data_IF_704889094471
#
_entry.id   IF_704889094471
#
_cell.length_a   1.000
_cell.length_b   1.000
_cell.length_c   1.000
_cell.angle_alpha   90.00
_cell.angle_beta   90.00
_cell.angle_gamma   90.00
#
_symmetry.space_group_name_H-M   'P 1'
#
loop_
_entity.id
_entity.type
_entity.pdbx_description
1 polymer ?
#
# COMPACT_ATOMS: atom_id res chain seq x y z
N UNK A 1 20.83 13.33 -1.56
CA UNK A 1 19.77 12.81 -2.40
C UNK A 1 19.42 11.86 -1.58
N UNK A 2 17.74 11.41 -1.18
CA UNK A 2 17.21 10.72 -0.37
C UNK A 2 16.61 9.71 -1.56
N UNK A 3 16.13 8.46 -1.49
CA UNK A 3 14.98 7.55 -2.55
C UNK A 3 13.99 8.20 -2.18
N UNK A 4 13.03 8.07 -3.52
CA UNK A 4 11.69 8.35 -3.74
C UNK A 4 11.08 7.30 -4.12
N UNK A 5 10.22 7.49 -2.97
CA UNK A 5 9.20 6.11 -2.31
C UNK A 5 8.10 6.17 -2.98
N UNK A 6 7.46 5.45 -3.34
CA UNK A 6 5.93 5.19 -3.60
C UNK A 6 5.61 4.06 -2.79
N UNK A 7 4.40 4.35 -2.29
CA UNK A 7 3.82 3.46 -1.24
C UNK A 7 2.24 3.15 -1.69
N UNK A 8 2.10 1.76 -2.08
CA UNK A 8 0.56 1.02 -2.14
C UNK A 8 0.11 0.24 -0.47
N UNK A 9 -0.89 0.76 -0.71
CA UNK A 9 -1.52 0.21 0.45
C UNK A 9 -2.78 -1.06 0.32
N UNK A 10 -2.97 -2.41 0.56
CA UNK A 10 -3.63 -3.26 0.34
C UNK A 10 -4.69 -2.83 2.09
N UNK A 11 -5.67 -1.82 1.74
CA UNK A 11 -6.47 -1.55 2.86
C UNK A 11 -7.65 -2.24 3.74
N UNK A 12 -7.53 -3.17 2.96
CA UNK A 12 -8.89 -4.19 2.81
C UNK A 12 -8.13 -5.27 3.49
N UNK A 13 -6.54 -5.59 3.48
CA UNK A 13 -6.36 -6.91 3.90
C UNK A 13 -5.53 -6.27 5.99
N UNK A 14 -5.02 -5.03 5.40
CA UNK A 14 -4.58 -4.18 6.71
C UNK A 14 -5.69 -4.18 7.59
N UNK A 15 -6.60 -3.59 7.38
CA UNK A 15 -7.64 -2.90 8.15
C UNK A 15 -8.49 -4.61 8.50
N UNK A 16 -8.40 -5.29 8.03
CA UNK A 16 -9.35 -6.27 8.77
C UNK A 16 -8.05 -7.12 9.88
N UNK A 17 -7.26 -7.07 9.43
CA UNK A 17 -5.85 -7.73 10.59
C UNK A 17 -5.96 -6.39 11.69
N UNK A 18 -6.02 -5.39 11.14
CA UNK A 18 -5.99 -4.27 12.50
C UNK A 18 -7.48 -4.54 12.94
N UNK A 19 -8.46 -5.23 12.69
CA UNK A 19 -9.70 -5.45 13.59
C UNK A 19 -9.80 -6.43 14.37
N UNK A 20 -9.28 -7.45 13.93
CA UNK A 20 -8.76 -8.74 14.49
C UNK A 20 -8.44 -8.36 15.61
N UNK A 21 -7.01 -8.04 15.24
CA UNK A 21 -6.02 -8.19 16.26
C UNK A 21 -5.88 -7.40 17.69
N UNK A 22 -7.03 -5.82 17.11
CA UNK A 22 -7.58 -5.41 18.36
C UNK A 22 -6.38 -3.88 18.36
N UNK A 23 -5.58 -3.99 17.29
CA UNK A 23 -4.71 -2.94 16.88
C UNK A 23 -4.69 -2.05 15.94
N UNK A 24 -4.48 -0.94 16.16
CA UNK A 24 -4.84 0.54 15.84
C UNK A 24 -3.91 0.05 14.26
N UNK A 25 -4.26 0.47 13.32
CA UNK A 25 -3.21 0.92 12.30
C UNK A 25 -3.20 2.13 11.79
N UNK A 26 -1.53 2.42 12.48
CA UNK A 26 -1.21 3.89 12.86
C UNK A 26 -0.50 4.65 11.15
N UNK A 27 -1.17 4.78 10.38
CA UNK A 27 -0.83 5.39 9.32
C UNK A 27 0.51 6.94 9.46
N UNK A 28 0.17 7.25 10.34
CA UNK A 28 1.53 8.28 10.35
C UNK A 28 2.34 7.91 10.76
N UNK A 29 2.53 6.64 11.73
CA UNK A 29 3.82 6.05 12.20
C UNK A 29 4.56 5.52 11.12
N UNK A 30 3.71 4.60 10.09
CA UNK A 30 4.16 3.96 8.75
C UNK A 30 4.82 5.44 8.17
N UNK A 31 4.28 6.19 8.11
CA UNK A 31 4.80 7.31 6.82
C UNK A 31 5.75 8.07 7.32
N UNK A 32 5.85 8.69 8.46
CA UNK A 32 6.93 8.90 9.53
C UNK A 32 8.60 8.04 9.15
N UNK A 33 8.09 6.28 9.69
CA UNK A 33 9.03 5.30 9.26
C UNK A 33 9.82 5.90 7.69
N UNK A 34 8.63 6.11 6.96
CA UNK A 34 9.32 5.68 5.20
C UNK A 34 10.04 6.91 5.41
N UNK A 35 9.74 8.41 5.70
CA UNK A 35 10.23 9.47 5.59
C UNK A 35 11.67 9.52 6.27
N UNK A 36 11.86 8.60 7.19
CA UNK A 36 13.43 8.95 7.76
C UNK A 36 13.95 8.18 6.45
N UNK A 37 13.85 7.43 5.83
CA UNK A 37 14.27 7.18 4.51
C UNK A 37 14.60 7.28 3.38
N UNK A 38 13.85 8.37 2.90
CA UNK A 38 13.66 9.21 1.84
C UNK A 38 12.29 10.39 1.47
N UNK A 39 12.17 10.42 0.39
CA UNK A 39 10.69 11.55 0.04
C UNK A 39 9.96 10.42 0.00
N UNK A 40 8.68 10.90 0.79
CA UNK A 40 7.60 9.92 0.14
C UNK A 40 7.09 10.59 -0.61
N UNK A 41 7.16 10.31 -2.06
CA UNK A 41 6.48 10.87 -3.32
C UNK A 41 4.89 10.89 -3.66
N UNK A 42 4.49 9.15 -3.25
CA UNK A 42 3.09 8.94 -3.57
C UNK A 42 2.82 8.03 -2.53
N UNK A 43 1.52 8.34 -1.85
CA UNK A 43 0.85 7.14 -1.59
C UNK A 43 -0.83 6.87 -1.80
N UNK A 44 -0.92 5.74 -2.04
CA UNK A 44 -2.18 5.18 -2.75
C UNK A 44 -2.88 4.13 -1.81
N UNK A 45 -3.68 3.79 -1.04
CA UNK A 45 -4.57 2.88 -0.63
C UNK A 45 -5.95 2.93 -1.30
N UNK A 46 -5.70 1.40 -0.93
CA UNK A 46 -7.28 0.44 -2.12
C UNK A 46 -8.21 -0.49 -1.12
N UNK A 47 -9.13 0.30 -1.05
CA UNK A 47 -10.45 -0.22 -0.49
C UNK A 47 -11.30 0.23 -0.91
N UNK A 48 -12.82 -0.30 0.15
CA UNK A 48 -13.80 0.14 -0.30
C UNK A 48 -14.13 0.87 0.54
N UNK A 49 -14.02 1.98 0.65
CA UNK A 49 -13.75 3.39 1.64
C UNK A 49 -15.35 3.80 2.36
N UNK A 50 -16.63 3.26 1.42
CA UNK A 50 -17.56 3.01 2.43
C UNK A 50 -17.65 2.03 3.57
N UNK A 51 -16.75 1.23 3.69
CA UNK A 51 -16.98 0.31 4.92
C UNK A 51 -16.07 0.64 5.89
N UNK A 52 -14.84 1.44 5.40
CA UNK A 52 -13.59 1.75 6.20
C UNK A 52 -13.65 3.07 6.67
N UNK A 53 -14.66 4.16 6.33
CA UNK A 53 -15.05 5.52 6.38
C UNK A 53 -14.43 6.01 7.66
N UNK A 54 -14.29 5.20 8.75
CA UNK A 54 -13.45 5.74 10.07
C UNK A 54 -12.11 6.14 10.04
N UNK A 55 -11.37 5.17 9.06
CA UNK A 55 -10.04 5.42 8.44
C UNK A 55 -9.85 6.70 7.44
N UNK A 56 -10.23 7.13 6.86
CA UNK A 56 -10.64 7.98 5.69
C UNK A 56 -10.06 9.41 6.45
N UNK A 57 -10.26 10.00 7.62
CA UNK A 57 -9.44 11.30 7.86
C UNK A 57 -7.97 11.37 8.12
N UNK A 58 -7.84 9.95 8.94
CA UNK A 58 -6.46 10.04 8.77
C UNK A 58 -5.68 9.40 8.09
N UNK A 59 -5.76 8.72 6.88
CA UNK A 59 -5.55 8.78 5.68
C UNK A 59 -5.96 9.65 4.73
N UNK A 60 -6.45 10.86 4.96
CA UNK A 60 -6.19 12.20 4.37
C UNK A 60 -5.20 13.38 4.91
N UNK A 61 -5.54 12.79 6.18
CA UNK A 61 -4.66 14.17 6.81
C UNK A 61 -3.46 13.30 6.38
N UNK A 62 -2.63 12.48 5.81
CA UNK A 62 -1.65 12.03 5.51
C UNK A 62 -1.28 12.11 4.19
N UNK A 63 -2.87 12.45 3.56
CA UNK A 63 -2.25 12.96 2.06
C UNK A 63 -2.28 11.66 0.80
N UNK A 64 -2.93 10.55 1.56
CA UNK A 64 -2.87 9.70 0.76
C UNK A 64 -4.06 9.60 -0.08
N UNK A 65 -3.94 9.09 -1.47
CA UNK A 65 -4.98 8.83 -2.18
C UNK A 65 -5.77 7.96 -2.32
N UNK A 66 -7.03 7.43 -2.07
CA UNK A 66 -7.69 6.40 -1.63
C UNK A 66 -8.48 6.50 -2.82
N UNK A 67 -8.27 4.94 -3.07
CA UNK A 67 -8.54 4.23 -4.84
C UNK A 67 -9.92 3.70 -4.28
N UNK A 68 -11.28 4.00 -4.47
CA UNK A 68 -12.21 2.89 -4.53
C UNK A 68 -12.30 1.84 -5.77
N UNK A 69 -11.90 0.39 -4.85
CA UNK A 69 -12.32 -1.00 -5.40
C UNK A 69 -13.95 -1.42 -4.55
N UNK A 70 -14.66 -1.56 -5.57
CA UNK A 70 -16.17 -1.97 -5.18
C UNK A 70 -15.92 -3.80 -5.03
N UNK A 71 -16.76 -4.19 -4.11
CA UNK A 71 -16.50 -5.23 -3.93
C UNK A 71 -17.79 -5.83 -4.57
N UNK A 72 -17.39 -6.91 -5.03
CA UNK A 72 -18.01 -7.70 -6.76
C UNK A 72 -18.60 -9.28 -5.40
N UNK A 73 -19.35 -9.26 -5.64
CA UNK A 73 -19.83 -10.62 -5.04
C UNK A 73 -18.87 -11.50 -4.83
N UNK A 74 -19.52 -12.63 -3.61
CA UNK A 74 -18.91 -13.60 -3.77
C UNK A 74 -17.05 -13.53 -2.88
N UNK A 75 -17.04 -12.11 -2.13
CA UNK A 75 -16.08 -12.03 -1.17
C UNK A 75 -15.01 -11.65 -2.13
N UNK A 76 -15.07 -11.56 -3.70
CA UNK A 76 -13.41 -11.40 -3.94
C UNK A 76 -13.02 -10.05 -3.93
N UNK A 77 -12.04 -10.20 -3.53
CA UNK A 77 -11.36 -8.74 -3.18
C UNK A 77 -10.30 -8.73 -4.76
N UNK A 78 -10.74 -7.34 -5.01
CA UNK A 78 -9.93 -6.90 -6.16
C UNK A 78 -8.63 -5.78 -6.37
N UNK A 79 -8.51 -5.50 -5.09
CA UNK A 79 -7.99 -4.60 -4.49
C UNK A 79 -6.47 -4.72 -5.21
N UNK A 80 -6.06 -5.94 -5.01
CA UNK A 80 -4.58 -6.76 -5.01
C UNK A 80 -4.10 -6.67 -6.16
N UNK A 81 -5.17 -6.82 -7.49
CA UNK A 81 -4.90 -6.74 -8.56
C UNK A 81 -4.48 -5.53 -9.26
N UNK A 82 -5.75 -4.62 -8.87
CA UNK A 82 -5.60 -3.26 -9.31
C UNK A 82 -4.35 -2.21 -8.65
N UNK A 83 -3.96 -2.91 -7.17
CA UNK A 83 -2.69 -2.57 -7.19
C UNK A 83 -1.34 -2.56 -7.52
N UNK A 84 -1.46 -4.08 -7.65
CA UNK A 84 -0.36 -4.61 -8.48
C UNK A 84 -0.08 -4.09 -9.77
N UNK A 85 -1.48 -3.63 -10.60
CA UNK A 85 -1.39 -3.31 -11.44
C UNK A 85 -0.71 -1.53 -12.06
N UNK A 86 -1.34 -0.80 -10.70
CA UNK A 86 -1.02 0.61 -10.68
C UNK A 86 0.76 0.91 -9.97
N UNK A 87 1.34 -0.02 -9.50
CA UNK A 87 2.57 -0.32 -8.73
C UNK A 87 3.34 -0.67 -10.37
N UNK A 88 3.29 -1.45 -10.41
CA UNK A 88 4.06 -1.96 -11.90
C UNK A 88 4.00 -0.40 -12.78
N UNK A 89 2.89 0.00 -13.11
CA UNK A 89 2.51 1.22 -14.23
C UNK A 89 3.35 2.89 -13.53
N UNK A 90 3.29 2.68 -12.15
CA UNK A 90 4.23 3.75 -11.98
C UNK A 90 5.63 3.78 -12.00
N UNK A 91 5.88 2.81 -12.08
CA UNK A 91 7.54 1.91 -11.89
C UNK A 91 7.98 2.01 -13.30
N UNK A 92 7.41 2.24 -14.69
CA UNK A 92 7.19 2.30 -15.45
C UNK A 92 7.58 3.56 -16.31
N UNK A 93 6.34 4.21 -15.95
CA UNK A 93 5.85 5.70 -16.31
C UNK A 93 6.53 7.15 -15.20
N UNK A 94 7.39 6.28 -14.32
CA UNK A 94 7.99 7.37 -13.18
C UNK A 94 9.22 6.67 -13.12
N UNK A 95 10.21 6.85 -13.72
CA UNK A 95 11.68 6.23 -13.53
C UNK A 95 12.21 7.13 -12.14
N UNK A 96 11.83 8.34 -11.92
CA UNK A 96 12.38 8.71 -10.43
C UNK A 96 12.21 8.13 -9.46
N UNK A 97 10.99 7.06 -9.29
CA UNK A 97 10.43 6.33 -8.14
C UNK A 97 11.28 5.23 -8.16
N UNK A 98 12.07 5.35 -7.13
CA UNK A 98 13.33 3.98 -6.80
C UNK A 98 13.28 3.15 -6.03
N UNK A 99 12.07 3.35 -5.37
CA UNK A 99 11.68 2.47 -3.77
C UNK A 99 10.37 2.40 -3.88
N UNK A 100 9.64 0.87 -3.98
CA UNK A 100 8.30 0.94 -3.86
C UNK A 100 7.72 -0.25 -2.60
N UNK A 101 6.80 0.68 -1.69
CA UNK A 101 6.66 0.16 -0.58
C UNK A 101 5.18 -0.61 -0.61
N UNK A 102 5.27 -2.10 -0.53
CA UNK A 102 3.55 -2.73 -0.75
C UNK A 102 3.49 -3.13 0.67
N UNK A 103 1.87 -2.61 1.49
CA UNK A 103 1.95 -2.99 2.83
C UNK A 103 0.53 -3.40 2.62
N UNK A 104 0.47 -5.15 2.84
CA UNK A 104 -0.72 -5.81 2.46
C UNK A 104 -0.15 -7.16 3.79
N UNK A 105 -1.62 -7.75 4.19
CA UNK A 105 -1.18 -8.83 4.83
C UNK A 105 -1.59 -10.20 4.08
N UNK A 106 -1.54 -9.87 2.69
CA UNK A 106 -1.47 -10.72 1.78
C UNK A 106 0.43 -10.94 1.39
N UNK A 107 0.76 -12.47 0.93
CA UNK A 107 1.52 -12.88 0.38
C UNK A 107 1.90 -13.01 -0.54
N UNK A 108 0.17 -12.73 -2.14
CA UNK A 108 0.63 -12.95 -3.03
C UNK A 108 1.13 -11.85 -4.43
N UNK A 109 1.31 -10.87 -3.33
CA UNK A 109 2.58 -9.84 -4.17
C UNK A 109 4.15 -10.72 -5.08
N UNK A 110 4.33 -11.61 -4.49
CA UNK A 110 5.83 -12.10 -4.86
C UNK A 110 6.13 -11.93 -6.00
N UNK A 111 5.21 -11.95 -7.33
CA UNK A 111 5.41 -11.73 -8.63
C UNK A 111 5.49 -10.36 -8.82
N UNK A 112 4.53 -9.47 -8.42
CA UNK A 112 5.02 -7.97 -8.67
C UNK A 112 6.48 -7.30 -8.12
N UNK A 113 7.12 -8.37 -7.07
CA UNK A 113 8.05 -7.60 -6.76
C UNK A 113 9.18 -8.05 -7.01
N UNK A 114 9.32 -9.47 -7.89
CA UNK A 114 10.40 -9.75 -8.87
C UNK A 114 10.16 -8.91 -10.07
N UNK A 115 8.96 -8.77 -10.67
CA UNK A 115 9.00 -7.94 -11.55
C UNK A 115 9.74 -6.55 -11.23
N UNK A 116 9.45 -5.96 -10.09
CA UNK A 116 9.97 -4.53 -9.45
C UNK A 116 11.15 -4.16 -9.42
N UNK A 117 11.80 -5.34 -9.35
CA UNK A 117 13.16 -5.77 -9.39
C UNK A 117 13.70 -5.63 -10.77
N UNK A 118 12.95 -6.46 -11.38
CA UNK A 118 13.34 -6.46 -12.87
C UNK A 118 14.02 -5.15 -13.37
N UNK A 119 13.13 -3.97 -13.06
CA UNK A 119 13.03 -2.61 -13.46
C UNK A 119 14.32 -1.68 -12.90
N UNK A 120 14.82 -2.73 -11.35
CA UNK A 120 16.03 -1.72 -10.90
C UNK A 120 15.53 -1.14 -9.80
N UNK A 121 14.23 -1.63 -9.27
CA UNK A 121 13.35 -0.98 -7.93
C UNK A 121 13.68 -1.18 -6.90
N UNK A 122 13.97 -1.03 -5.88
CA UNK A 122 13.79 -1.36 -4.53
C UNK A 122 12.32 -2.02 -4.15
N UNK A 123 12.26 -2.54 -3.24
CA UNK A 123 11.00 -3.28 -2.77
C UNK A 123 11.18 -3.33 -1.29
N UNK A 124 10.09 -2.63 -0.29
CA UNK A 124 9.46 -3.04 1.25
C UNK A 124 8.81 -3.50 0.94
N UNK A 125 8.23 -4.73 1.62
CA UNK A 125 6.87 -5.26 2.14
C UNK A 125 6.93 -5.28 3.48
N UNK A 126 5.72 -4.76 3.90
CA UNK A 126 4.82 -4.66 5.52
C UNK A 126 3.78 -4.91 5.54
N UNK A 127 3.50 -5.76 6.83
CA UNK A 127 2.41 -6.57 7.11
C UNK A 127 2.64 -6.38 8.15
N UNK A 128 1.17 -7.50 8.67
CA UNK A 128 1.22 -8.00 9.75
C UNK A 128 2.20 -9.14 10.43
N UNK A 129 2.60 -8.94 11.78
CA UNK A 129 3.57 -10.29 11.84
C UNK A 129 2.80 -11.41 12.00
N UNK A 130 2.65 -12.43 11.85
CA UNK A 130 2.91 -13.70 11.85
C UNK A 130 3.78 -14.20 12.86
N UNK A 131 2.60 -14.76 13.71
CA UNK A 131 3.15 -15.33 15.16
C UNK A 131 3.14 -16.59 14.95
#
# INVERSE_FOLDING_TARGET
>A
MGNQIAVFIDFENIALWAEQEFLDFELTSLVEYLQARGNVALIRAYGDWSRFSRYREDLMHNTVDLIQIYSVRAGKNRADIRMAIDAFEAAIQRPQLDTFVIVSGDSDFGPLVVKLREYGKYTLGIGPREV
#
